data_IF_743978827156
#
_entry.id   IF_743978827156
#
_cell.length_a   1.000
_cell.length_b   1.000
_cell.length_c   1.000
_cell.angle_alpha   90.00
_cell.angle_beta   90.00
_cell.angle_gamma   90.00
#
_symmetry.space_group_name_H-M   'P 1'
#
loop_
_entity.id
_entity.type
_entity.pdbx_description
1 polymer ?
#
# COMPACT_ATOMS: atom_id res chain seq x y z
N UNK A 1 -1.14 -5.70 0.94
CA UNK A 1 -1.13 -4.30 1.25
C UNK A 1 -1.52 -3.42 1.07
N UNK A 2 -1.78 -2.33 2.00
CA UNK A 2 -2.58 -1.29 2.44
C UNK A 2 -2.16 -0.28 2.60
N UNK A 3 -2.34 1.00 2.31
CA UNK A 3 -1.11 2.19 2.28
C UNK A 3 -2.68 3.31 2.95
N UNK A 4 -2.54 4.43 3.38
CA UNK A 4 -3.75 5.06 4.14
C UNK A 4 -3.89 6.30 3.02
N UNK A 5 -5.52 5.93 2.80
CA UNK A 5 -6.36 5.91 1.96
C UNK A 5 -6.13 7.73 1.36
N UNK A 6 -5.63 8.99 2.10
CA UNK A 6 -5.76 10.24 1.70
C UNK A 6 -4.53 10.70 0.25
N UNK A 7 -3.12 9.80 0.93
CA UNK A 7 -2.10 9.74 -0.02
C UNK A 7 -2.45 8.67 -1.01
N UNK A 8 -2.90 7.71 -1.12
CA UNK A 8 -3.41 6.91 -2.02
C UNK A 8 -4.06 7.21 -3.30
N UNK A 9 -4.97 8.52 -2.92
CA UNK A 9 -6.41 8.52 -3.37
C UNK A 9 -5.35 9.76 -4.32
N UNK A 10 -4.57 10.37 -3.84
CA UNK A 10 -4.10 11.91 -4.51
C UNK A 10 -2.91 10.99 -5.46
N UNK A 11 -2.28 10.58 -5.01
CA UNK A 11 -1.40 9.79 -5.69
C UNK A 11 -2.00 9.39 -6.85
N UNK A 12 -3.14 8.50 -7.00
CA UNK A 12 -3.81 8.25 -8.30
C UNK A 12 -4.48 8.97 -8.95
N UNK A 13 -5.16 10.12 -8.20
CA UNK A 13 -5.74 11.35 -9.09
C UNK A 13 -4.83 11.92 -9.62
N UNK A 14 -3.48 12.17 -9.47
CA UNK A 14 -2.44 12.97 -10.49
C UNK A 14 -1.77 12.01 -11.36
N UNK A 15 -2.22 10.34 -11.22
CA UNK A 15 -2.32 9.29 -12.26
C UNK A 15 -3.47 8.99 -13.35
N UNK A 16 -4.54 9.86 -12.64
CA UNK A 16 -5.54 9.51 -13.87
C UNK A 16 -6.84 10.55 -13.11
N UNK A 17 -6.94 11.67 -13.61
CA UNK A 17 -7.30 12.78 -12.61
C UNK A 17 -8.96 12.06 -13.12
N UNK A 18 -9.41 11.56 -14.34
CA UNK A 18 -10.96 10.82 -14.16
C UNK A 18 -11.30 9.84 -13.57
N UNK A 19 -10.56 9.37 -13.11
CA UNK A 19 -10.96 7.99 -12.24
C UNK A 19 -12.14 8.03 -11.28
N UNK A 20 -12.75 6.98 -11.15
CA UNK A 20 -13.78 6.87 -9.87
C UNK A 20 -13.54 6.77 -8.70
N UNK A 21 -14.68 7.34 -7.42
CA UNK A 21 -13.94 6.75 -5.94
C UNK A 21 -13.47 4.77 -6.37
N UNK A 22 -14.51 4.21 -6.91
CA UNK A 22 -14.27 3.04 -7.07
C UNK A 22 -13.11 2.30 -7.61
N UNK A 23 -12.12 3.30 -8.47
CA UNK A 23 -10.84 2.47 -8.89
C UNK A 23 -9.64 2.91 -7.98
N UNK A 24 -10.22 3.59 -6.84
CA UNK A 24 -9.28 3.40 -5.69
C UNK A 24 -9.31 2.03 -4.99
N UNK A 25 -10.25 1.00 -5.02
CA UNK A 25 -10.11 -0.37 -5.13
C UNK A 25 -9.83 -1.01 -3.53
N UNK A 26 -10.03 0.02 -2.27
CA UNK A 26 -9.94 -0.43 -1.05
C UNK A 26 -11.51 -1.32 -0.51
N UNK A 27 -12.76 -1.26 -1.43
CA UNK A 27 -13.86 -2.02 -0.96
C UNK A 27 -13.25 -3.36 -1.60
N UNK A 28 -12.70 -3.31 -3.23
CA UNK A 28 -12.31 -4.72 -3.81
C UNK A 28 -11.02 -5.52 -2.49
N UNK A 29 -10.39 -4.71 -1.77
CA UNK A 29 -9.30 -5.47 -1.01
C UNK A 29 -10.01 -5.61 -0.01
N UNK A 30 -11.21 -5.07 1.16
CA UNK A 30 -12.30 -5.99 1.87
C UNK A 30 -13.16 -7.08 1.59
N UNK A 31 -13.25 -6.80 -0.18
CA UNK A 31 -13.42 -8.08 -0.51
C UNK A 31 -12.70 -9.03 -0.09
N UNK A 32 -11.53 -9.34 -0.65
CA UNK A 32 -10.57 -10.40 -0.52
C UNK A 32 -10.62 -10.92 0.89
N UNK A 33 -9.91 -9.82 1.86
CA UNK A 33 -10.00 -9.82 3.17
C UNK A 33 -11.02 -10.55 4.36
N UNK A 34 -12.38 -10.08 4.05
CA UNK A 34 -13.23 -10.76 4.58
C UNK A 34 -13.73 -12.18 4.02
N UNK A 35 -13.53 -11.82 2.41
CA UNK A 35 -13.43 -14.00 1.87
C UNK A 35 -12.62 -14.56 2.56
N UNK A 36 -11.21 -14.27 2.60
CA UNK A 36 -10.38 -15.45 3.25
C UNK A 36 -10.21 -15.42 4.64
N UNK A 37 -10.46 -14.25 5.47
CA UNK A 37 -10.26 -14.53 6.65
C UNK A 37 -11.69 -14.86 7.44
N UNK A 38 -13.04 -14.86 6.51
CA UNK A 38 -14.38 -15.54 7.06
C UNK A 38 -13.98 -16.76 6.88
N UNK A 39 -13.03 -18.15 5.54
CA UNK A 39 -12.90 -18.86 5.53
C UNK A 39 -11.79 -19.37 6.45
N UNK A 40 -11.29 -18.96 7.41
CA UNK A 40 -9.97 -19.09 8.79
C UNK A 40 -8.73 -19.11 8.32
N UNK A 41 -8.74 -18.78 6.47
CA UNK A 41 -7.60 -18.96 6.13
C UNK A 41 -6.78 -17.50 6.66
N UNK A 42 -5.44 -17.59 7.28
CA UNK A 42 -4.20 -16.74 7.89
C UNK A 42 -4.16 -15.50 6.82
N UNK A 43 -4.03 -14.00 7.14
CA UNK A 43 -3.70 -13.30 5.95
C UNK A 43 -3.00 -12.30 6.79
N UNK A 44 -1.79 -11.26 5.86
CA UNK A 44 -0.75 -10.85 6.93
C UNK A 44 -0.92 -9.50 6.31
N UNK A 45 -0.99 -8.30 6.88
CA UNK A 45 -1.10 -6.81 6.90
C UNK A 45 0.23 -6.44 6.49
N UNK A 46 0.59 -5.72 5.30
CA UNK A 46 1.68 -5.46 4.60
C UNK A 46 1.67 -3.95 4.64
N UNK A 47 1.81 -3.13 5.90
CA UNK A 47 1.65 -1.72 5.51
C UNK A 47 2.23 -1.00 4.98
N UNK A 48 1.75 -0.05 3.78
CA UNK A 48 2.49 0.42 2.74
C UNK A 48 3.75 1.42 3.19
N UNK A 49 2.72 2.18 4.57
CA UNK A 49 3.42 3.51 4.73
C UNK A 49 4.48 3.19 5.59
N UNK A 50 4.35 2.15 6.46
CA UNK A 50 5.47 1.54 7.13
C UNK A 50 6.98 0.72 6.16
N UNK A 51 6.46 0.40 4.67
CA UNK A 51 7.23 -0.26 3.80
C UNK A 51 8.29 1.00 3.44
N UNK A 52 7.02 2.48 2.91
CA UNK A 52 7.98 3.36 3.17
C UNK A 52 8.82 4.44 3.38
N UNK A 53 8.28 4.35 5.13
CA UNK A 53 9.46 4.97 6.32
C UNK A 53 10.40 4.63 6.65
N UNK A 54 9.84 2.69 6.66
CA UNK A 54 11.44 2.43 7.06
C UNK A 54 11.01 0.37 6.65
N UNK A 55 11.44 0.30 5.43
CA UNK A 55 11.38 -1.09 4.74
C UNK A 55 11.81 -1.92 5.24
N UNK A 56 13.16 -1.64 5.99
CA UNK A 56 13.56 -3.23 6.19
C UNK A 56 12.42 -3.37 7.42
N UNK A 57 12.09 -2.74 9.00
CA UNK A 57 11.42 -3.05 9.71
C UNK A 57 9.90 -3.95 9.08
N UNK A 58 9.70 -2.93 8.23
CA UNK A 58 8.50 -3.60 7.97
C UNK A 58 8.49 -5.02 7.25
N UNK A 59 9.88 -5.09 6.53
CA UNK A 59 9.80 -6.53 5.86
C UNK A 59 10.40 -7.30 6.80
N UNK A 60 11.12 -6.97 7.80
CA UNK A 60 11.01 -8.00 9.09
C UNK A 60 9.89 -8.71 9.15
N UNK A 61 9.07 -8.11 9.61
CA UNK A 61 7.66 -8.01 10.44
C UNK A 61 7.24 -9.49 9.66
N UNK A 62 6.99 -8.82 7.90
CA UNK A 62 6.40 -10.07 7.22
C UNK A 62 6.81 -11.32 6.55
N UNK A 63 8.03 -10.97 6.93
CA UNK A 63 9.02 -12.58 6.79
C UNK A 63 9.02 -13.27 7.90
N UNK A 64 8.66 -13.01 8.96
CA UNK A 64 8.80 -13.42 10.17
C UNK A 64 7.23 -13.93 10.38
N UNK A 65 6.37 -13.58 10.04
CA UNK A 65 4.83 -13.89 9.93
C UNK A 65 4.50 -15.00 9.14
N UNK A 66 5.31 -14.92 7.94
CA UNK A 66 5.27 -15.95 6.91
C UNK A 66 6.31 -16.93 7.12
N UNK A 67 6.88 -17.00 8.04
CA UNK A 67 8.18 -18.20 8.58
C UNK A 67 9.03 -18.15 7.35
N UNK A 68 9.54 -17.47 7.36
CA UNK A 68 10.76 -16.97 5.67
C UNK A 68 11.91 -16.23 6.85
N UNK A 69 13.32 -16.70 5.91
CA UNK A 69 14.34 -15.38 6.34
C UNK A 69 14.39 -14.30 5.47
N UNK A 70 14.57 -13.25 6.65
CA UNK A 70 14.70 -11.74 6.07
C UNK A 70 16.31 -12.20 5.34
N UNK A 71 15.79 -11.22 3.73
CA UNK A 71 17.58 -11.17 2.84
C UNK A 71 17.78 -9.69 2.86
N UNK A 72 18.74 -8.60 3.44
CA UNK A 72 18.76 -7.58 3.11
C UNK A 72 19.35 -6.78 2.43
N UNK A 73 18.95 -7.94 1.21
CA UNK A 73 19.64 -7.78 -0.37
C UNK A 73 18.42 -7.94 -0.90
N UNK A 74 17.18 -8.30 -0.40
CA UNK A 74 15.79 -8.01 -1.17
C UNK A 74 15.32 -6.68 -1.30
N UNK A 75 15.70 -5.95 -0.47
CA UNK A 75 15.49 -4.21 -0.27
C UNK A 75 16.19 -3.34 -1.75
N UNK A 76 17.29 -4.33 -2.47
CA UNK A 76 17.98 -3.71 -3.25
C UNK A 76 17.22 -4.13 -4.68
N UNK A 77 17.53 -3.44 -6.17
CA UNK A 77 16.53 -4.29 -7.14
C UNK A 77 17.22 -3.22 -8.59
N UNK A 78 17.77 -4.36 -9.23
CA UNK A 78 18.70 -4.08 -10.84
C UNK A 78 17.76 -3.07 -11.50
N UNK A 79 17.63 -1.97 -11.82
CA UNK A 79 17.32 -0.67 -12.42
C UNK A 79 16.61 -1.13 -13.68
N UNK A 80 16.46 -1.87 -14.43
CA UNK A 80 15.78 -2.12 -15.98
C UNK A 80 14.44 -2.78 -15.36
N UNK A 81 13.19 -2.10 -15.76
CA UNK A 81 11.63 -2.54 -15.78
C UNK A 81 12.03 -3.56 -16.66
N UNK A 82 11.17 -4.63 -16.35
CA UNK A 82 11.04 -5.61 -17.46
C UNK A 82 9.97 -5.17 -18.94
N UNK A 83 10.84 -6.00 -20.00
CA UNK A 83 9.59 -5.46 -21.07
C UNK A 83 8.16 -5.16 -21.07
N UNK A 84 7.81 -5.76 -20.48
CA UNK A 84 6.30 -5.96 -19.79
C UNK A 84 5.62 -4.59 -19.61
N UNK A 85 5.98 -3.92 -18.92
CA UNK A 85 6.00 -2.59 -18.34
C UNK A 85 5.66 -1.23 -19.25
N UNK A 86 5.91 -2.10 -20.28
CA UNK A 86 6.25 -0.59 -21.52
C UNK A 86 4.72 -0.34 -21.72
N UNK A 87 3.65 -0.93 -21.89
CA UNK A 87 1.93 -0.67 -21.82
C UNK A 87 1.73 0.00 -21.07
N UNK A 88 2.08 -0.08 -19.49
CA UNK A 88 1.87 0.15 -18.14
C UNK A 88 2.63 2.01 -18.08
N UNK A 89 3.76 1.89 -18.90
CA UNK A 89 5.11 2.78 -18.57
C UNK A 89 4.82 3.97 -17.60
N UNK A 90 3.54 4.73 -17.82
CA UNK A 90 2.98 5.84 -16.95
C UNK A 90 3.12 5.10 -15.89
N UNK A 91 2.29 4.55 -15.44
CA UNK A 91 1.96 4.20 -13.55
C UNK A 91 3.41 3.35 -13.38
N UNK A 92 4.53 3.14 -13.70
CA UNK A 92 5.55 2.70 -13.44
C UNK A 92 6.85 3.29 -13.27
N UNK A 93 6.44 4.80 -13.82
CA UNK A 93 7.74 5.61 -13.87
C UNK A 93 8.48 6.20 -13.13
N UNK A 94 7.83 6.43 -11.54
CA UNK A 94 8.70 6.36 -10.25
C UNK A 94 9.74 4.74 -9.66
N UNK A 95 8.73 3.80 -10.18
CA UNK A 95 9.30 2.75 -10.08
C UNK A 95 10.32 2.30 -10.93
N UNK A 96 10.54 2.54 -12.14
CA UNK A 96 11.75 2.45 -12.84
C UNK A 96 12.81 3.29 -12.70
N UNK A 97 12.43 4.18 -11.81
CA UNK A 97 13.55 5.21 -11.40
C UNK A 97 14.33 4.43 -10.19
N UNK A 98 13.53 3.91 -9.00
CA UNK A 98 13.90 3.76 -8.20
C UNK A 98 14.96 2.30 -8.36
N UNK A 99 15.70 2.03 -6.70
CA UNK A 99 16.31 0.82 -7.43
C UNK A 99 16.76 0.31 -6.06
N UNK A 100 16.04 0.97 -5.33
CA UNK A 100 15.05 0.34 -3.55
C UNK A 100 14.58 0.47 -3.33
N UNK A 101 13.63 -0.27 -2.05
CA UNK A 101 12.64 -0.29 -1.42
C UNK A 101 12.61 1.48 -0.60
N UNK A 102 11.61 1.95 -0.13
CA UNK A 102 11.80 3.47 0.62
C UNK A 102 11.16 4.41 0.06
N UNK A 103 11.45 5.60 1.11
CA UNK A 103 10.87 6.61 0.07
C UNK A 103 10.81 7.14 -1.14
N UNK A 104 9.50 7.10 -1.80
CA UNK A 104 9.70 8.47 -3.18
C UNK A 104 10.77 9.72 -2.95
N UNK A 105 11.25 9.97 -3.46
CA UNK A 105 11.54 11.61 -4.11
C UNK A 105 10.54 12.44 -3.55
N UNK A 106 11.07 13.15 -2.41
CA UNK A 106 10.04 14.07 -2.00
C UNK A 106 9.77 15.24 -3.07
N UNK A 107 8.41 15.29 -3.05
CA UNK A 107 7.44 16.33 -4.46
C UNK A 107 6.69 16.16 -5.43
N UNK A 108 5.32 15.97 -4.83
CA UNK A 108 4.67 16.09 -6.13
C UNK A 108 3.96 17.92 -5.37
N UNK A 109 3.56 18.42 -6.51
CA UNK A 109 2.96 19.78 -5.87
C UNK A 109 1.12 19.52 -4.87
N UNK A 110 0.72 20.56 -5.16
CA UNK A 110 -0.83 20.16 -4.38
C UNK A 110 -1.18 19.90 -5.73
N UNK A 111 -2.63 19.07 -5.53
CA UNK A 111 -3.34 18.73 -6.71
C UNK A 111 -3.81 20.14 -7.17
N UNK A 112 -4.88 20.29 -8.41
CA UNK A 112 -5.61 21.29 -8.58
C UNK A 112 -6.73 21.15 -7.60
N UNK A 113 -7.72 23.05 -7.19
CA UNK A 113 -8.26 22.66 -6.24
C UNK A 113 -9.88 21.58 -6.50
N UNK A 114 -10.24 21.47 -7.41
CA UNK A 114 -10.85 20.72 -8.31
C UNK A 114 -10.94 19.26 -7.65
N UNK A 115 -9.42 18.86 -7.98
CA UNK A 115 -8.84 17.14 -7.03
C UNK A 115 -8.53 17.09 -6.23
N UNK A 116 -8.49 18.36 -5.47
CA UNK A 116 -8.41 18.10 -3.70
C UNK A 116 -9.90 17.92 -3.49
N UNK A 117 -10.61 18.70 -3.95
CA UNK A 117 -12.42 18.28 -3.38
C UNK A 117 -12.57 17.31 -4.20
N UNK A 118 -12.43 16.72 -5.29
CA UNK A 118 -12.87 15.15 -5.88
C UNK A 118 -11.91 13.75 -4.64
N UNK A 119 -10.50 14.49 -4.40
CA UNK A 119 -9.65 13.41 -3.34
C UNK A 119 -10.00 13.52 -2.20
N UNK A 120 -10.70 14.34 -1.24
CA UNK A 120 -11.19 14.40 -0.14
C UNK A 120 -12.47 13.83 -0.08
N UNK A 121 -13.70 13.77 -1.34
CA UNK A 121 -14.47 12.61 -1.09
C UNK A 121 -14.63 11.63 -1.78
N UNK A 122 -13.62 10.88 -2.33
CA UNK A 122 -12.60 9.56 -2.21
C UNK A 122 -11.74 9.05 -1.36
N UNK A 123 -11.54 9.81 -0.38
CA UNK A 123 -10.90 9.09 0.94
C UNK A 123 -11.99 9.34 1.53
N UNK A 124 -12.88 9.79 2.16
CA UNK A 124 -13.92 9.57 3.00
C UNK A 124 -14.60 8.29 2.26
N UNK A 125 -14.55 7.91 1.06
CA UNK A 125 -15.40 6.73 0.94
C UNK A 125 -14.63 5.80 1.29
N UNK A 126 -12.99 5.64 0.89
CA UNK A 126 -12.35 4.58 0.95
C UNK A 126 -11.80 4.28 2.46
N UNK A 127 -12.11 5.34 3.53
CA UNK A 127 -11.71 5.10 4.87
C UNK A 127 -12.52 3.98 5.91
N UNK A 128 -13.76 3.41 5.48
CA UNK A 128 -14.01 2.75 6.35
C UNK A 128 -14.07 1.06 6.13
N UNK A 129 -13.47 1.04 4.54
CA UNK A 129 -12.62 0.20 4.05
C UNK A 129 -11.46 -0.10 4.78
N UNK A 130 -10.30 0.17 4.76
CA UNK A 130 -8.88 0.61 5.41
C UNK A 130 -8.86 0.14 6.87
N UNK A 131 -10.20 1.18 7.68
CA UNK A 131 -10.24 0.65 8.59
C UNK A 131 -10.86 -0.68 9.06
N UNK A 132 -11.61 -1.39 8.37
CA UNK A 132 -12.23 -2.60 8.10
C UNK A 132 -11.18 -3.34 8.34
N UNK A 133 -10.07 -3.43 7.43
CA UNK A 133 -8.95 -4.10 6.60
C UNK A 133 -8.01 -3.83 7.81
N UNK A 134 -7.24 -2.80 8.72
CA UNK A 134 -6.53 -2.67 9.71
C UNK A 134 -7.42 -3.61 11.05
N UNK A 135 -8.17 -3.29 11.12
CA UNK A 135 -8.79 -3.64 12.31
C UNK A 135 -8.96 -5.41 12.13
N UNK A 136 -9.16 -6.06 11.07
CA UNK A 136 -9.58 -7.17 10.56
C UNK A 136 -8.36 -8.08 10.77
N UNK A 137 -7.13 -7.29 10.16
CA UNK A 137 -5.53 -8.21 9.99
C UNK A 137 -4.53 -7.46 11.00
N UNK A 138 -5.08 -6.60 11.94
CA UNK A 138 -4.63 -6.31 13.13
C UNK A 138 -3.19 -5.39 12.83
N UNK A 139 -3.29 -4.19 12.72
CA UNK A 139 -2.18 -3.24 12.68
C UNK A 139 -1.73 -2.91 13.73
N UNK A 140 -2.08 -3.16 15.11
CA UNK A 140 -1.74 -3.41 16.08
C UNK A 140 -1.50 -4.64 16.91
N UNK A 141 -1.63 -5.53 16.17
CA UNK A 141 -2.01 -6.94 17.13
C UNK A 141 0.15 -7.39 17.34
N UNK A 142 0.78 -6.42 17.30
CA UNK A 142 2.61 -6.80 17.76
C UNK A 142 2.96 -6.46 18.82
N UNK A 143 1.47 -6.13 19.88
CA UNK A 143 2.29 -5.97 21.48
C UNK A 143 1.61 -7.86 21.56
N UNK A 144 2.93 -8.38 21.62
CA UNK A 144 3.11 -9.90 22.15
C UNK A 144 2.85 -10.50 23.60
N UNK A 145 2.16 -11.34 23.45
CA UNK A 145 1.23 -11.29 24.78
C UNK A 145 1.99 -11.46 25.78
N UNK A 146 1.45 -10.86 26.59
CA UNK A 146 1.99 -10.50 28.33
C UNK A 146 1.76 -12.30 28.68
N UNK A 147 3.20 -12.60 28.44
CA UNK A 147 3.06 -14.37 29.17
C UNK A 147 2.67 -14.20 31.02
N UNK A 148 2.08 -14.97 31.74
CA UNK A 148 1.30 -14.74 32.98
C UNK A 148 2.26 -14.46 33.83
#
# INVERSE_FOLDING_TARGET
>A
MVRDPGDTVRSHLRMQSDATSAAMGFGHLWDIVSTVTSSGLPMHLVDGDRVAGDPEAEMRRYCAAMDIAFLPESLAFRKEPPPSWRATGRWHAGASESSALGAAPAGKGPLPDELERTAAAFERDQLPYYELITAALGKDRDRKPEVP
#
